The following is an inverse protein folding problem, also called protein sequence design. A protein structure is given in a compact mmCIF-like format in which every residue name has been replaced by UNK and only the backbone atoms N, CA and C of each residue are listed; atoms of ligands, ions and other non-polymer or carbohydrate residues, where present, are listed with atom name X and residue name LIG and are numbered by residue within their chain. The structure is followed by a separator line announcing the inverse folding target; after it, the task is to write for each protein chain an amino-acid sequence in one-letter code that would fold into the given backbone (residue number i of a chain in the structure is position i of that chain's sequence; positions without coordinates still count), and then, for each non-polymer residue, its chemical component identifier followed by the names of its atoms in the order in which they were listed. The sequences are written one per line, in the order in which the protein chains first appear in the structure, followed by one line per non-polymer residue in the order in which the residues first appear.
data_IF_200844118110
#
_entry.id   IF_200844118110
#
_cell.length_a   1.000
_cell.length_b   1.000
_cell.length_c   1.000
_cell.angle_alpha   90.00
_cell.angle_beta   90.00
_cell.angle_gamma   90.00
#
_symmetry.space_group_name_H-M   'P 1'
#
loop_
_entity.id
_entity.type
_entity.pdbx_description
1 polymer ?
#
# COMPACT_ATOMS: atom_id res chain seq x y z
N UNK A 1 36.53 -56.55 -53.93
CA UNK A 1 35.78 -57.02 -52.94
C UNK A 1 36.85 -56.88 -51.35
N UNK A 2 36.87 -56.39 -50.27
CA UNK A 2 37.59 -56.30 -49.34
C UNK A 2 38.77 -56.84 -49.42
N UNK A 3 40.02 -56.19 -49.27
CA UNK A 3 41.39 -56.17 -47.66
C UNK A 3 41.56 -54.94 -47.99
N UNK A 4 42.34 -54.32 -46.66
CA UNK A 4 43.86 -54.30 -45.83
C UNK A 4 44.41 -53.03 -46.01
N UNK A 5 44.60 -52.25 -45.09
CA UNK A 5 45.94 -51.86 -44.50
C UNK A 5 45.97 -50.12 -44.14
N UNK A 6 45.78 -49.82 -42.53
CA UNK A 6 46.49 -49.85 -41.48
C UNK A 6 47.52 -48.59 -41.38
N UNK A 7 47.43 -48.03 -40.44
CA UNK A 7 48.33 -47.19 -39.68
C UNK A 7 48.52 -45.88 -39.74
N UNK A 8 48.20 -44.78 -38.96
CA UNK A 8 48.89 -44.93 -37.43
C UNK A 8 48.65 -43.71 -36.69
N UNK A 9 48.44 -43.44 -34.90
CA UNK A 9 48.24 -41.60 -34.41
C UNK A 9 49.67 -41.17 -34.17
N UNK A 10 49.61 -40.31 -33.79
CA UNK A 10 50.05 -40.11 -32.40
C UNK A 10 50.43 -38.41 -32.38
N UNK A 11 50.76 -37.87 -31.19
CA UNK A 11 50.67 -36.40 -31.06
C UNK A 11 50.72 -35.19 -31.00
N UNK A 12 50.41 -34.18 -29.91
CA UNK A 12 50.07 -33.26 -29.45
C UNK A 12 50.93 -31.96 -30.29
N UNK A 13 50.97 -30.56 -29.95
CA UNK A 13 51.00 -29.81 -29.10
C UNK A 13 50.07 -28.39 -28.39
N UNK A 14 50.31 -28.49 -26.89
CA UNK A 14 50.21 -27.50 -26.19
C UNK A 14 49.68 -25.84 -26.79
N UNK A 15 49.33 -24.92 -26.40
CA UNK A 15 48.82 -23.51 -26.83
C UNK A 15 47.84 -22.77 -25.52
N UNK A 16 47.96 -22.54 -24.38
CA UNK A 16 46.98 -21.64 -23.77
C UNK A 16 47.14 -20.39 -24.36
N UNK A 17 46.02 -19.68 -24.37
CA UNK A 17 45.94 -18.29 -24.13
C UNK A 17 45.57 -17.95 -22.74
N UNK A 18 46.33 -17.59 -22.00
CA UNK A 18 45.97 -16.93 -20.69
C UNK A 18 44.83 -15.49 -20.57
N UNK A 19 43.39 -15.28 -20.52
CA UNK A 19 43.11 -13.55 -20.55
C UNK A 19 42.03 -13.63 -20.95
N UNK A 20 41.09 -14.33 -20.67
CA UNK A 20 39.53 -14.20 -20.58
C UNK A 20 39.29 -13.68 -19.36
N UNK A 21 39.27 -12.41 -19.12
CA UNK A 21 38.48 -11.52 -17.99
C UNK A 21 37.11 -12.54 -18.29
N UNK A 22 36.90 -13.39 -17.41
CA UNK A 22 35.63 -13.86 -16.71
C UNK A 22 34.16 -12.25 -16.97
N UNK A 23 33.75 -12.16 -18.01
CA UNK A 23 32.47 -11.68 -17.77
C UNK A 23 31.83 -12.02 -17.09
N UNK A 24 30.85 -10.55 -16.53
CA UNK A 24 29.85 -11.48 -15.55
C UNK A 24 28.29 -11.31 -16.69
N UNK A 25 29.18 -11.81 -17.38
CA UNK A 25 27.93 -12.29 -19.07
C UNK A 25 26.73 -13.32 -18.06
N UNK A 26 27.55 -14.20 -17.51
CA UNK A 26 26.92 -15.50 -17.03
C UNK A 26 25.45 -15.21 -15.99
N UNK A 27 25.56 -14.56 -15.30
CA UNK A 27 24.69 -14.24 -14.50
C UNK A 27 23.16 -13.36 -14.82
N UNK A 28 23.78 -12.45 -15.88
CA UNK A 28 22.44 -11.53 -16.62
C UNK A 28 21.87 -12.32 -17.79
N UNK A 29 22.85 -13.32 -18.18
CA UNK A 29 21.91 -14.37 -19.36
C UNK A 29 21.17 -15.28 -18.78
N UNK A 30 21.64 -15.57 -17.89
CA UNK A 30 20.58 -16.75 -16.74
C UNK A 30 19.41 -16.51 -16.12
N UNK A 31 19.28 -14.97 -15.54
CA UNK A 31 18.26 -14.38 -14.78
C UNK A 31 17.25 -14.04 -16.33
N UNK A 32 18.00 -13.53 -17.36
CA UNK A 32 17.36 -13.39 -18.76
C UNK A 32 16.49 -14.83 -19.17
N UNK A 33 17.31 -15.69 -19.10
CA UNK A 33 16.40 -17.12 -19.69
C UNK A 33 15.61 -17.38 -18.83
N UNK A 34 15.97 -17.03 -17.40
CA UNK A 34 15.25 -17.81 -16.36
C UNK A 34 13.79 -16.85 -16.45
N UNK A 35 13.72 -16.24 -16.97
CA UNK A 35 12.66 -14.97 -17.24
C UNK A 35 12.32 -14.13 -16.23
N UNK A 36 13.28 -13.86 -15.24
CA UNK A 36 13.54 -12.98 -14.13
C UNK A 36 12.62 -11.30 -14.28
N UNK A 37 13.12 -11.10 -15.34
CA UNK A 37 12.42 -9.53 -16.11
C UNK A 37 11.25 -9.94 -16.01
N UNK A 38 10.72 -10.35 -16.65
CA UNK A 38 9.02 -10.72 -16.65
C UNK A 38 8.52 -10.80 -15.76
N UNK A 39 8.87 -11.63 -14.77
CA UNK A 39 8.39 -11.42 -12.92
C UNK A 39 8.17 -10.44 -12.45
N UNK A 40 9.37 -9.67 -12.32
CA UNK A 40 9.84 -8.47 -11.66
C UNK A 40 9.21 -6.98 -12.78
N UNK A 41 8.89 -7.40 -13.90
CA UNK A 41 7.67 -6.40 -14.31
C UNK A 41 6.68 -6.61 -14.33
N UNK A 42 5.76 -7.86 -14.03
CA UNK A 42 4.77 -7.97 -14.00
C UNK A 42 4.14 -7.83 -12.58
N UNK A 43 5.39 -7.80 -11.35
CA UNK A 43 5.43 -7.50 -10.20
C UNK A 43 5.41 -6.05 -10.12
N UNK A 44 6.62 -5.05 -10.91
CA UNK A 44 6.17 -3.63 -10.49
C UNK A 44 4.28 -3.01 -10.98
N UNK A 45 4.26 -4.04 -12.43
CA UNK A 45 2.98 -3.65 -13.05
C UNK A 45 1.98 -3.71 -12.15
N UNK A 46 1.92 -4.73 -11.37
CA UNK A 46 0.46 -5.28 -10.11
C UNK A 46 0.74 -3.97 -9.06
N UNK A 47 1.98 -3.72 -8.98
CA UNK A 47 2.22 -2.69 -7.82
C UNK A 47 1.51 -1.20 -8.08
N UNK A 48 1.95 -0.89 -9.32
CA UNK A 48 1.54 0.47 -9.93
C UNK A 48 0.03 0.23 -10.09
N UNK A 49 -0.51 -0.56 -10.40
CA UNK A 49 -2.50 -0.67 -10.49
C UNK A 49 -2.40 -1.01 -8.83
N UNK A 50 -2.23 -1.44 -7.91
CA UNK A 50 -2.33 -1.14 -6.43
C UNK A 50 -2.49 -0.08 -5.78
N UNK A 51 -1.80 1.40 -6.49
CA UNK A 51 -0.85 2.29 -6.08
C UNK A 51 -0.86 3.12 -7.27
N UNK A 52 -1.98 4.08 -7.46
CA UNK A 52 -1.93 4.85 -9.28
C UNK A 52 -0.92 6.24 -8.81
N UNK A 53 -0.92 6.67 -7.88
CA UNK A 53 -0.34 8.14 -7.41
C UNK A 53 1.00 8.70 -7.49
N UNK A 54 1.84 7.34 -6.79
CA UNK A 54 3.10 7.81 -6.50
C UNK A 54 4.36 6.29 -6.59
N UNK A 55 4.48 5.17 -6.96
CA UNK A 55 4.66 3.85 -7.05
C UNK A 55 6.09 3.81 -7.03
N UNK A 56 6.74 4.93 -7.16
CA UNK A 56 8.47 5.26 -7.41
C UNK A 56 9.02 5.49 -5.72
N UNK A 57 8.15 6.74 -4.95
CA UNK A 57 8.21 7.58 -3.98
C UNK A 57 7.85 6.28 -2.74
N UNK A 58 7.07 5.60 -2.89
CA UNK A 58 6.56 4.12 -2.60
C UNK A 58 8.00 3.33 -2.42
N UNK A 59 8.35 2.63 -3.42
CA UNK A 59 9.36 2.04 -3.17
C UNK A 59 10.75 2.70 -2.42
N UNK A 60 10.83 3.41 -2.75
CA UNK A 60 12.23 4.37 -2.00
C UNK A 60 11.76 4.11 -0.64
N UNK A 61 10.62 4.61 0.19
CA UNK A 61 10.15 4.36 1.27
C UNK A 61 9.75 3.23 1.96
N UNK A 62 10.03 1.99 1.29
CA UNK A 62 9.87 0.49 1.21
C UNK A 62 11.03 -0.08 1.67
N UNK A 63 12.19 0.48 0.57
CA UNK A 63 13.66 0.20 0.51
C UNK A 63 14.29 0.97 1.96
N UNK A 64 13.95 2.27 2.11
CA UNK A 64 14.15 2.82 3.14
C UNK A 64 14.12 2.15 4.70
N UNK A 65 12.57 1.49 4.80
CA UNK A 65 11.68 1.06 6.00
C UNK A 65 12.63 -0.16 5.95
N UNK A 66 12.98 -1.27 4.82
CA UNK A 66 13.75 -2.21 5.16
C UNK A 66 14.72 -2.11 5.60
N UNK A 67 15.77 -1.71 5.44
CA UNK A 67 16.88 -1.32 5.83
C UNK A 67 16.99 -0.99 7.15
N UNK A 68 15.89 -0.02 7.63
CA UNK A 68 16.16 0.15 9.31
C UNK A 68 15.69 -0.46 10.30
N UNK A 69 14.70 -1.84 9.42
CA UNK A 69 14.56 -2.95 10.32
C UNK A 69 15.92 -3.96 10.46
N UNK A 70 16.92 -4.19 9.50
CA UNK A 70 18.27 -4.64 9.33
C UNK A 70 18.93 -4.16 10.66
N UNK A 71 19.04 -2.75 10.73
CA UNK A 71 20.07 -2.16 11.82
C UNK A 71 19.58 -2.13 13.09
N UNK A 72 18.26 -2.20 13.47
CA UNK A 72 17.50 -2.52 14.74
C UNK A 72 17.69 -3.54 15.24
N UNK A 73 18.34 -4.58 14.47
CA UNK A 73 18.42 -6.04 15.00
C UNK A 73 19.97 -6.62 14.92
N UNK A 74 20.72 -5.44 14.79
CA UNK A 74 22.26 -6.08 14.82
C UNK A 74 22.81 -5.14 16.05
N UNK A 75 22.30 -4.54 17.05
CA UNK A 75 22.95 -4.38 18.49
C UNK A 75 23.09 -5.04 19.65
N UNK A 76 23.30 -6.66 19.01
CA UNK A 76 23.92 -7.79 19.81
C UNK A 76 25.50 -7.57 20.08
N UNK A 77 25.90 -6.43 20.69
CA UNK A 77 27.24 -6.61 20.66
C UNK A 77 27.77 -5.16 21.56
N UNK A 78 27.72 -5.85 23.35
CA UNK A 78 29.00 -5.49 23.68
C UNK A 78 28.87 -3.95 24.15
N UNK A 79 28.13 -3.49 25.48
CA UNK A 79 29.23 -2.27 26.55
C UNK A 79 27.95 -2.40 27.39
N UNK A 80 28.52 -2.77 28.63
CA UNK A 80 27.52 -2.75 29.96
C UNK A 80 28.23 -1.53 30.26
N UNK A 81 27.54 -0.26 31.02
CA UNK A 81 27.43 0.59 32.03
C UNK A 81 27.06 1.64 31.51
N UNK A 82 26.49 2.47 32.90
CA UNK A 82 25.57 3.70 32.86
C UNK A 82 24.19 3.84 32.63
N UNK A 83 22.88 2.56 32.94
CA UNK A 83 21.58 2.83 33.11
C UNK A 83 21.45 3.97 34.58
N UNK A 84 20.89 5.44 33.84
CA UNK A 84 19.85 5.96 35.24
C UNK A 84 18.86 7.00 33.94
N UNK A 85 19.10 7.43 32.79
CA UNK A 85 18.27 8.87 32.59
C UNK A 85 17.92 8.30 30.83
N UNK A 86 18.32 7.27 30.56
CA UNK A 86 18.12 7.49 28.75
C UNK A 86 16.78 6.53 28.84
N UNK A 87 15.70 6.21 29.50
CA UNK A 87 14.92 5.40 29.46
C UNK A 87 13.42 5.82 28.55
N UNK A 88 12.85 6.86 28.79
CA UNK A 88 12.47 8.01 28.46
C UNK A 88 11.86 8.22 27.09
N UNK A 89 13.90 8.50 26.21
CA UNK A 89 14.16 9.18 25.23
C UNK A 89 13.74 7.88 24.10
N UNK A 90 14.60 6.75 24.33
CA UNK A 90 14.20 5.51 23.59
C UNK A 90 12.85 5.27 23.55
N UNK A 91 12.02 5.08 24.76
CA UNK A 91 10.74 4.47 24.65
C UNK A 91 9.76 5.47 23.16
N UNK A 92 10.30 6.59 23.32
CA UNK A 92 9.96 7.73 22.53
C UNK A 92 9.62 7.68 21.24
N UNK A 93 10.60 7.30 20.52
CA UNK A 93 11.52 7.04 19.76
C UNK A 93 11.05 5.55 18.98
N UNK A 94 11.18 4.55 20.13
CA UNK A 94 10.57 3.13 19.67
C UNK A 94 9.01 3.41 19.05
N UNK A 95 8.07 3.84 19.67
CA UNK A 95 6.44 4.14 19.43
C UNK A 95 6.76 5.04 18.33
N UNK A 96 7.79 5.86 18.33
CA UNK A 96 7.47 6.75 16.57
C UNK A 96 7.76 5.70 15.20
N UNK A 97 8.77 5.09 15.62
CA UNK A 97 9.19 3.95 14.80
C UNK A 97 8.12 2.91 14.79
N UNK A 98 7.10 2.45 15.34
CA UNK A 98 5.94 1.76 15.03
C UNK A 98 5.38 2.64 14.61
N UNK A 99 4.74 3.67 14.57
CA UNK A 99 3.58 4.33 14.09
C UNK A 99 4.42 4.40 12.56
N UNK A 100 5.29 4.87 12.41
CA UNK A 100 6.14 5.05 11.07
C UNK A 100 5.37 3.60 10.18
N UNK A 101 5.91 2.13 11.08
CA UNK A 101 6.65 1.50 10.45
C UNK A 101 4.59 0.81 9.77
N UNK A 102 4.08 1.24 10.96
CA UNK A 102 1.94 0.87 10.75
C UNK A 102 1.41 1.79 9.95
N UNK A 103 1.78 3.36 9.47
CA UNK A 103 1.73 3.57 8.76
C UNK A 103 1.90 3.41 7.22
N UNK A 104 2.88 2.90 7.25
CA UNK A 104 3.60 2.43 5.55
C UNK A 104 2.68 1.26 5.06
N UNK A 105 2.33 0.47 6.39
CA UNK A 105 1.60 -0.87 6.02
C UNK A 105 -0.10 -0.41 5.72
N UNK A 106 -0.56 0.80 5.68
CA UNK A 106 -1.76 1.22 5.64
C UNK A 106 -1.09 1.77 4.23
N UNK A 107 -0.07 2.31 4.13
CA UNK A 107 0.22 3.03 2.88
C UNK A 107 0.55 2.11 1.57
N UNK A 108 0.44 0.81 1.84
CA UNK A 108 0.86 -0.55 0.72
C UNK A 108 -0.24 -1.00 -0.43
N UNK A 109 -1.56 -0.81 -0.11
CA UNK A 109 -3.01 -1.00 -1.04
C UNK A 109 -3.97 0.00 -0.71
N UNK A 110 -4.13 0.68 -2.27
CA UNK A 110 -5.63 1.32 -2.11
C UNK A 110 -6.68 0.71 -1.39
N UNK A 111 -7.48 1.53 -0.98
CA UNK A 111 -8.78 0.96 0.19
C UNK A 111 -9.76 0.26 -0.88
N UNK A 112 -9.92 0.24 -1.94
CA UNK A 112 -10.77 -0.66 -2.93
C UNK A 112 -10.58 -1.83 -3.04
N UNK A 113 -9.07 -2.29 -2.95
CA UNK A 113 -8.20 -3.93 -2.61
C UNK A 113 -8.64 -4.01 -1.53
N UNK A 114 -9.60 -5.14 -0.88
CA UNK A 114 -10.90 -4.91 0.11
C UNK A 114 -9.58 -6.62 1.27
N UNK A 115 -9.07 -7.52 0.63
CA UNK A 115 -8.10 -7.77 0.73
C UNK A 115 -6.75 -7.56 1.64
N UNK A 116 -6.64 -7.48 0.55
CA UNK A 116 -5.01 -6.25 0.80
C UNK A 116 -5.38 -5.19 1.84
N UNK A 117 -6.39 -4.42 1.48
CA UNK A 117 -6.34 -3.38 2.72
C UNK A 117 -6.57 -3.91 4.26
N UNK A 118 -7.35 -4.62 4.33
CA UNK A 118 -7.94 -5.22 5.52
C UNK A 118 -6.73 -5.89 5.91
N UNK A 119 -5.82 -6.48 5.66
CA UNK A 119 -4.65 -7.63 6.03
C UNK A 119 -3.80 -6.15 6.32
N UNK A 120 -3.66 -5.32 5.67
CA UNK A 120 -2.61 -4.12 6.55
C UNK A 120 -3.25 -3.25 7.17
N UNK A 121 -4.44 -3.29 7.28
CA UNK A 121 -4.93 -2.62 8.71
C UNK A 121 -4.60 -3.76 10.06
N UNK A 122 -4.87 -4.66 9.22
CA UNK A 122 -5.28 -5.56 10.75
C UNK A 122 -3.25 -5.87 11.42
N UNK A 123 -2.29 -5.79 10.62
CA UNK A 123 -1.07 -5.62 11.10
C UNK A 123 -0.52 -3.73 11.47
N UNK A 124 -0.75 -3.01 10.79
CA UNK A 124 -0.53 -2.18 11.57
C UNK A 124 -1.56 -1.56 12.58
N UNK A 125 -2.73 -2.23 12.74
CA UNK A 125 -3.57 -2.25 14.48
C UNK A 125 -2.34 -3.15 15.24
N UNK A 126 -2.10 -4.19 14.90
CA UNK A 126 -1.04 -5.14 15.63
C UNK A 126 0.32 -4.56 16.19
N UNK A 127 0.98 -3.74 15.57
CA UNK A 127 1.98 -2.88 15.60
C UNK A 127 1.76 -1.73 16.53
N UNK A 128 0.68 -1.26 16.53
CA UNK A 128 0.33 -0.21 17.65
C UNK A 128 -0.59 -1.14 19.21
N UNK A 129 -1.08 -2.24 18.71
CA UNK A 129 -1.60 -2.64 19.93
C UNK A 129 -0.96 -3.01 21.06
N UNK A 130 0.47 -2.23 21.61
CA UNK A 130 1.30 -3.13 22.45
C UNK A 130 0.82 -2.99 23.96
N UNK A 131 0.38 -2.30 24.74
CA UNK A 131 -0.40 -1.55 25.72
C UNK A 131 -0.39 -3.23 26.46
N UNK A 132 -1.00 -4.07 26.20
CA UNK A 132 -1.13 -5.82 27.11
C UNK A 132 0.09 -6.44 27.39
N UNK A 133 1.36 -5.86 26.75
CA UNK A 133 2.24 -6.95 27.29
C UNK A 133 3.24 -6.63 28.35
N UNK A 134 2.64 -5.14 29.03
CA UNK A 134 3.63 -4.58 30.47
C UNK A 134 3.21 -4.80 31.91
N UNK A 135 2.03 -5.86 31.94
CA UNK A 135 1.20 -6.29 33.25
C UNK A 135 1.46 -7.65 33.82
N UNK A 136 1.81 -8.30 33.33
CA UNK A 136 1.73 -9.58 33.32
C UNK A 136 3.51 -10.40 33.69
N UNK A 137 4.44 -9.55 34.37
CA UNK A 137 5.49 -9.77 34.79
C UNK A 137 5.47 -9.74 36.76
N UNK A 138 4.37 -9.24 37.46
CA UNK A 138 4.38 -9.84 38.52
C UNK A 138 3.33 -9.97 38.77
N UNK A 139 2.88 -11.76 38.76
CA UNK A 139 2.25 -12.74 40.21
C UNK A 139 2.30 -14.06 39.18
N UNK A 140 3.23 -14.14 40.05
CA UNK A 140 2.85 -16.14 40.17
C UNK A 140 1.71 -16.46 40.88
N UNK A 141 1.27 -17.43 40.66
CA UNK A 141 0.77 -18.51 41.38
C UNK A 141 1.29 -20.15 40.48
N UNK A 142 2.42 -21.08 41.03
CA UNK A 142 2.18 -22.03 40.80
C UNK A 142 0.94 -22.67 41.17
N UNK A 143 0.42 -23.65 40.09
CA UNK A 143 -0.41 -24.92 40.10
C UNK A 143 -0.78 -25.54 39.19
N UNK A 144 -0.27 -27.48 39.18
CA UNK A 144 -0.73 -27.81 37.97
C UNK A 144 -2.01 -28.49 37.68
N UNK A 145 -2.29 -28.93 36.78
CA UNK A 145 -3.16 -29.40 36.19
C UNK A 145 -4.20 -29.11 35.51
N UNK A 146 -5.03 -29.03 33.98
CA UNK A 146 -5.79 -28.48 33.17
C UNK A 146 -5.63 -28.40 31.78
N UNK A 147 -5.77 -29.88 31.35
CA UNK A 147 -5.77 -29.73 29.55
C UNK A 147 -6.79 -29.15 29.50
N UNK A 148 -6.65 -28.60 27.97
CA UNK A 148 -7.53 -27.22 27.28
C UNK A 148 -7.04 -26.96 26.60
N UNK A 149 -7.75 -27.85 25.30
CA UNK A 149 -7.14 -27.49 23.77
C UNK A 149 -8.08 -26.40 23.42
N UNK A 150 -7.33 -24.85 23.27
CA UNK A 150 -7.06 -24.05 22.68
C UNK A 150 -7.24 -23.57 21.86
N UNK A 151 -8.08 -23.77 20.73
CA UNK A 151 -7.82 -22.35 19.81
C UNK A 151 -7.51 -21.10 20.52
N UNK A 152 -6.85 -20.22 19.29
CA UNK A 152 -6.67 -18.56 19.86
C UNK A 152 -7.91 -17.80 20.15
N UNK A 153 -8.08 -18.44 21.16
CA UNK A 153 -9.26 -17.28 21.41
C UNK A 153 -8.07 -15.61 22.06
N UNK A 154 -8.41 -15.13 21.43
CA UNK A 154 -7.64 -13.47 21.40
C UNK A 154 -8.56 -12.83 22.92
N UNK A 155 -7.82 -13.10 24.25
CA UNK A 155 -7.72 -12.96 25.41
C UNK A 155 -6.43 -12.40 25.73
N UNK A 156 -6.87 -11.08 26.31
CA UNK A 156 -5.35 -10.24 26.49
C UNK A 156 -5.41 -8.41 26.61
N UNK A 157 -6.42 -8.22 26.83
CA UNK A 157 -6.95 -6.46 26.76
C UNK A 157 -5.64 -5.71 26.37
N UNK A 158 -5.91 -5.45 25.83
CA UNK A 158 -5.07 -3.43 25.19
C UNK A 158 -6.15 -3.35 23.71
N UNK A 159 -5.95 -2.23 23.76
CA UNK A 159 -6.57 -1.63 22.25
C UNK A 159 -5.29 -0.48 21.79
N UNK A 160 -5.29 -0.02 20.36
CA UNK A 160 -4.49 1.16 19.84
C UNK A 160 -4.81 2.44 21.21
N UNK A 161 -3.63 3.15 22.11
CA UNK A 161 -3.86 3.90 22.57
C UNK A 161 -4.49 5.43 21.89
N UNK A 162 -5.54 5.96 22.59
CA UNK A 162 -6.31 6.93 21.56
C UNK A 162 -5.40 8.30 20.58
N UNK A 163 -4.42 7.79 21.51
CA UNK A 163 -3.42 9.00 21.15
C UNK A 163 -3.04 8.66 19.95
N UNK A 164 -2.12 7.51 19.95
CA UNK A 164 -1.53 6.89 18.28
C UNK A 164 -2.62 6.82 17.39
N UNK A 165 -3.62 6.74 18.18
CA UNK A 165 -4.81 6.14 17.14
C UNK A 165 -5.34 7.57 15.92
N UNK A 166 -5.35 8.68 16.85
CA UNK A 166 -5.82 10.16 16.52
C UNK A 166 -4.42 10.57 16.21
N UNK A 167 -3.22 10.36 16.33
CA UNK A 167 -2.11 10.82 15.13
C UNK A 167 -1.84 10.02 14.10
N UNK A 168 -2.24 8.64 14.07
CA UNK A 168 -2.37 7.74 12.71
C UNK A 168 -2.99 8.52 11.91
N UNK A 169 -4.42 8.74 12.37
CA UNK A 169 -5.24 9.37 11.59
C UNK A 169 -4.77 11.15 10.49
N UNK A 170 -4.68 11.88 11.52
CA UNK A 170 -3.49 12.71 11.10
C UNK A 170 -2.67 12.58 10.39
N UNK A 171 -1.72 12.14 10.03
CA UNK A 171 -0.36 11.52 9.60
C UNK A 171 -1.64 11.16 8.14
N UNK A 172 -2.44 9.93 7.83
CA UNK A 172 -2.85 9.22 6.68
C UNK A 172 -3.73 10.84 6.04
N UNK A 173 -4.36 11.88 6.60
CA UNK A 173 -5.16 12.73 6.13
C UNK A 173 -3.78 13.63 5.67
N UNK A 174 -2.67 13.96 6.50
CA UNK A 174 -2.11 15.28 5.90
C UNK A 174 -1.22 14.86 4.45
N UNK A 175 -0.57 13.32 4.57
CA UNK A 175 0.19 12.93 3.66
C UNK A 175 -0.91 12.72 1.99
N UNK A 176 -2.19 12.48 2.55
CA UNK A 176 -2.64 12.47 1.66
C UNK A 176 -3.12 13.74 0.87
N UNK A 177 -2.71 14.43 1.28
CA UNK A 177 -2.30 15.99 0.63
C UNK A 177 -3.74 16.71 0.96
N UNK A 178 -4.43 16.42 1.89
CA UNK A 178 -5.35 17.00 2.65
C UNK A 178 -5.14 18.21 3.53
N UNK A 179 -5.71 19.87 2.91
CA UNK A 179 -5.02 20.76 4.07
C UNK A 179 -5.53 20.30 5.46
N UNK A 180 -4.79 21.12 6.36
CA UNK A 180 -5.78 20.87 7.74
C UNK A 180 -6.90 21.27 8.31
N UNK A 181 -6.92 22.51 7.70
CA UNK A 181 -8.60 23.08 7.93
C UNK A 181 -9.81 22.15 7.03
N UNK A 182 -9.72 21.14 5.86
CA UNK A 182 -10.55 20.28 5.50
C UNK A 182 -10.82 18.97 5.75
N UNK A 183 -10.03 18.73 6.58
CA UNK A 183 -9.81 17.19 7.59
C UNK A 183 -10.15 17.39 8.96
N UNK A 184 -9.74 18.87 9.53
CA UNK A 184 -9.96 18.93 11.21
C UNK A 184 -11.63 18.44 11.48
N UNK A 185 -12.56 19.34 10.75
CA UNK A 185 -13.82 18.86 10.95
C UNK A 185 -14.21 17.20 11.41
N UNK A 186 -13.40 16.33 10.39
CA UNK A 186 -13.46 14.94 10.34
C UNK A 186 -12.76 14.34 11.59
N UNK A 187 -11.63 14.75 11.69
CA UNK A 187 -10.84 14.22 12.80
C UNK A 187 -11.61 14.87 14.27
N UNK A 188 -12.13 15.58 14.39
CA UNK A 188 -13.21 15.93 15.75
C UNK A 188 -13.79 14.83 16.14
N UNK A 189 -14.67 14.29 14.76
CA UNK A 189 -15.66 13.27 15.12
C UNK A 189 -14.80 12.09 15.06
N UNK A 190 -13.76 11.75 14.52
CA UNK A 190 -13.00 10.39 14.65
C UNK A 190 -11.80 10.55 16.03
N UNK A 191 -11.62 11.01 16.65
CA UNK A 191 -10.64 11.13 17.96
C UNK A 191 -11.09 10.53 18.87
N UNK A 192 -10.13 9.88 19.55
CA UNK A 192 -10.17 9.30 20.99
C UNK A 192 -9.62 9.93 22.06
N UNK A 193 -9.48 9.87 23.06
CA UNK A 193 -9.11 10.43 24.22
C UNK A 193 -7.36 9.92 24.16
N UNK A 194 -6.50 10.32 24.36
CA UNK A 194 -5.08 10.09 24.58
C UNK A 194 -4.77 8.78 25.84
N UNK A 195 -5.92 8.12 26.21
CA UNK A 195 -5.83 7.25 27.10
C UNK A 195 -6.66 6.24 26.84
N UNK A 196 -7.77 6.26 25.98
CA UNK A 196 -8.72 5.59 25.48
C UNK A 196 -8.09 4.33 25.07
N UNK A 197 -8.31 3.23 24.95
CA UNK A 197 -8.49 2.02 24.64
C UNK A 197 -9.08 1.46 23.32
N UNK A 198 -8.66 1.86 21.67
CA UNK A 198 -9.09 2.19 20.83
C UNK A 198 -9.37 0.38 20.19
N UNK A 199 -10.54 -0.16 20.05
CA UNK A 199 -10.39 -1.52 19.69
C UNK A 199 -10.38 -1.48 18.33
N UNK A 200 -10.23 -2.69 17.58
CA UNK A 200 -9.45 -2.88 15.82
C UNK A 200 -10.77 -2.41 15.32
N UNK A 201 -12.10 -2.80 15.36
CA UNK A 201 -12.68 -1.96 14.73
C UNK A 201 -13.46 -0.53 14.27
N UNK A 202 -13.25 0.00 15.80
CA UNK A 202 -12.99 1.14 15.52
C UNK A 202 -11.48 1.93 14.11
N UNK A 203 -10.87 1.11 14.63
CA UNK A 203 -8.74 2.21 14.29
C UNK A 203 -9.60 1.38 12.63
N UNK A 204 -10.29 0.06 12.49
CA UNK A 204 -10.15 -0.41 10.92
C UNK A 204 -10.99 1.13 10.51
N UNK A 205 -12.42 1.58 10.90
CA UNK A 205 -13.00 2.11 10.43
C UNK A 205 -12.53 3.47 10.02
N UNK A 206 -12.16 4.15 11.54
CA UNK A 206 -11.49 5.22 11.42
C UNK A 206 -10.59 5.59 10.19
N UNK A 207 -9.77 4.60 10.15
CA UNK A 207 -8.52 4.27 8.82
C UNK A 207 -9.21 4.29 7.28
N UNK A 208 -10.31 3.74 7.26
CA UNK A 208 -11.10 3.16 5.71
C UNK A 208 -11.36 4.57 5.70
N UNK A 209 -12.62 5.78 6.76
CA UNK A 209 -12.91 6.76 6.52
C UNK A 209 -11.56 7.74 5.74
N UNK A 210 -10.83 7.92 6.96
CA UNK A 210 -9.59 8.93 6.26
C UNK A 210 -8.87 8.71 5.33
N UNK A 211 -8.97 7.27 4.64
CA UNK A 211 -8.52 6.90 3.34
C UNK A 211 -9.26 7.46 2.11
N UNK A 212 -10.80 6.97 2.65
CA UNK A 212 -11.60 7.49 1.15
C UNK A 212 -12.03 9.04 1.31
N UNK A 213 -11.71 9.67 2.59
CA UNK A 213 -12.53 11.31 2.70
C UNK A 213 -10.40 11.73 1.61
N UNK A 214 -9.84 11.13 1.66
CA UNK A 214 -8.10 11.97 1.28
C UNK A 214 -8.37 11.46 -0.03
N UNK A 215 -8.51 10.48 -0.67
CA UNK A 215 -8.66 10.17 -1.94
C UNK A 215 -10.15 11.20 -2.52
N UNK A 216 -11.22 11.05 -1.89
CA UNK A 216 -12.15 11.98 -2.88
C UNK A 216 -11.64 13.19 -2.46
N UNK A 217 -11.08 13.85 -1.68
CA UNK A 217 -10.44 15.06 -1.59
C UNK A 217 -9.31 15.73 -2.60
N UNK A 218 -8.72 14.49 -2.94
CA UNK A 218 -7.63 14.52 -4.38
C UNK A 218 -8.20 14.64 -5.73
N UNK A 219 -9.21 14.10 -5.84
CA UNK A 219 -9.89 13.50 -6.63
C UNK A 219 -11.08 14.70 -6.94
N UNK A 220 -11.15 15.61 -6.85
CA UNK A 220 -11.97 17.05 -6.12
C UNK A 220 -11.07 17.75 -6.70
N UNK A 221 -9.78 17.79 -6.00
CA UNK A 221 -8.87 18.64 -6.51
C UNK A 221 -8.59 18.95 -7.71
N UNK A 222 -8.06 17.41 -8.47
CA UNK A 222 -7.70 17.35 -9.55
C UNK A 222 -8.83 18.03 -10.70
N UNK A 223 -10.08 17.35 -9.97
CA UNK A 223 -11.19 18.24 -11.05
C UNK A 223 -11.37 19.51 -11.46
N UNK A 224 -11.22 20.23 -10.06
CA UNK A 224 -11.40 21.73 -10.17
C UNK A 224 -9.90 22.04 -10.72
N UNK A 225 -8.42 21.87 -10.64
CA UNK A 225 -7.55 22.02 -11.15
C UNK A 225 -7.73 22.01 -12.99
N UNK A 226 -8.54 20.93 -13.31
CA UNK A 226 -8.34 20.62 -14.77
C UNK A 226 -9.64 21.40 -15.42
N UNK A 227 -10.35 22.05 -14.72
CA UNK A 227 -11.46 23.35 -14.62
C UNK A 227 -10.82 24.64 -14.59
N UNK A 228 -9.71 24.79 -13.69
CA UNK A 228 -9.16 25.90 -13.41
C UNK A 228 -8.77 26.56 -15.10
N UNK A 229 -7.87 27.67 -15.16
CA UNK A 229 -6.89 27.92 -16.65
C UNK A 229 -6.39 29.03 -15.37
N UNK A 230 -4.74 28.46 -15.47
CA UNK A 230 -4.24 29.44 -15.09
C UNK A 230 -3.99 30.69 -15.17
N UNK A 231 -3.94 31.06 -16.51
CA UNK A 231 -4.15 32.18 -17.15
C UNK A 231 -5.43 32.53 -17.02
N UNK A 232 -6.93 32.24 -16.69
CA UNK A 232 -7.95 33.16 -16.32
C UNK A 232 -8.78 32.97 -14.97
N UNK A 233 -7.83 32.90 -14.28
CA UNK A 233 -7.97 32.60 -12.59
C UNK A 233 -8.60 31.39 -12.52
N UNK A 234 -9.75 31.97 -11.18
CA UNK A 234 -10.62 30.54 -10.71
C UNK A 234 -11.42 30.34 -11.44
N UNK A 235 -11.82 28.90 -11.43
CA UNK A 235 -12.83 28.78 -12.78
C UNK A 235 -14.58 29.53 -12.39
N UNK A 236 -14.79 29.82 -13.49
CA UNK A 236 -16.87 30.32 -12.54
C UNK A 236 -17.20 29.24 -12.39
N UNK A 237 -18.17 30.15 -11.67
CA UNK A 237 -19.46 29.40 -10.90
C UNK A 237 -20.14 28.91 -11.55
N UNK A 238 -20.53 29.14 -13.05
CA UNK A 238 -21.45 28.72 -13.79
C UNK A 238 -20.46 27.32 -14.52
N UNK A 239 -19.44 27.41 -14.91
CA UNK A 239 -18.64 26.19 -15.46
C UNK A 239 -18.83 25.16 -14.25
N UNK A 240 -17.85 25.16 -13.51
CA UNK A 240 -18.34 24.21 -11.84
C UNK A 240 -19.63 23.94 -12.30
N UNK A 241 -20.62 24.49 -12.04
CA UNK A 241 -22.31 24.29 -12.03
C UNK A 241 -22.34 22.99 -13.54
N UNK A 242 -21.75 23.46 -14.55
CA UNK A 242 -22.19 22.33 -15.37
C UNK A 242 -21.18 21.27 -16.06
N UNK A 243 -20.22 21.01 -15.01
CA UNK A 243 -19.07 19.88 -14.94
C UNK A 243 -20.15 19.35 -14.26
N UNK A 244 -20.37 19.78 -12.89
CA UNK A 244 -20.86 18.93 -11.61
C UNK A 244 -22.60 18.30 -12.59
N UNK A 245 -23.13 18.74 -13.02
CA UNK A 245 -24.75 18.35 -14.17
C UNK A 245 -24.08 17.38 -14.88
N UNK A 246 -22.90 17.56 -15.76
CA UNK A 246 -22.90 16.78 -16.67
C UNK A 246 -22.36 15.65 -15.87
N UNK A 247 -21.09 15.40 -14.38
CA UNK A 247 -21.53 14.19 -13.86
C UNK A 247 -22.41 13.83 -13.13
N UNK A 248 -23.20 14.37 -12.86
CA UNK A 248 -24.43 13.72 -12.16
C UNK A 248 -25.35 13.08 -13.55
N UNK A 249 -25.31 13.46 -14.47
CA UNK A 249 -26.09 12.98 -16.13
C UNK A 249 -25.30 11.39 -16.17
N UNK A 250 -24.21 11.38 -16.06
CA UNK A 250 -22.88 10.54 -16.28
C UNK A 250 -23.30 9.16 -15.37
N UNK A 251 -23.47 9.66 -14.26
CA UNK A 251 -23.87 8.75 -12.88
C UNK A 251 -25.41 7.74 -13.23
N UNK A 252 -26.39 8.97 -13.39
CA UNK A 252 -27.53 8.56 -13.75
C UNK A 252 -27.64 7.29 -14.82
N UNK A 253 -26.74 8.01 -16.15
CA UNK A 253 -26.94 7.20 -17.48
C UNK A 253 -26.06 5.94 -16.77
N UNK A 254 -25.08 5.87 -16.35
CA UNK A 254 -24.61 4.23 -16.19
C UNK A 254 -25.63 3.33 -14.85
N UNK A 255 -25.81 4.17 -13.93
CA UNK A 255 -26.97 3.31 -13.05
C UNK A 255 -27.48 2.81 -13.80
N UNK A 256 -28.49 3.16 -14.69
CA UNK A 256 -29.65 3.08 -15.96
C UNK A 256 -29.37 1.89 -16.51
N UNK A 257 -27.99 1.41 -17.09
CA UNK A 257 -27.70 0.39 -17.97
C UNK A 257 -26.97 -0.87 -16.93
N UNK A 258 -26.45 -0.71 -15.10
CA UNK A 258 -26.48 -1.60 -14.56
C UNK A 258 -28.33 -2.57 -14.21
N UNK A 259 -29.04 -1.46 -14.13
CA UNK A 259 -30.22 -2.06 -13.83
C UNK A 259 -30.80 -3.50 -14.53
N UNK A 260 -30.52 -3.20 -16.03
CA UNK A 260 -31.08 -3.89 -17.43
C UNK A 260 -30.29 -5.20 -17.53
N UNK A 261 -28.93 -5.61 -16.90
CA UNK A 261 -28.17 -6.63 -17.08
C UNK A 261 -28.30 -7.86 -15.48
N UNK A 262 -28.59 -7.62 -14.36
CA UNK A 262 -29.14 -7.95 -13.68
C UNK A 262 -30.16 -9.34 -13.53
N UNK A 263 -30.48 -8.96 -15.05
CA UNK A 263 -31.76 -10.20 -15.29
C UNK A 263 -31.79 -11.34 -15.83
N UNK A 264 -29.93 -11.25 -16.56
CA UNK A 264 -29.24 -12.21 -17.21
C UNK A 264 -28.23 -13.01 -16.93
N UNK A 265 -28.02 -13.00 -15.82
CA UNK A 265 -26.69 -14.02 -15.30
C UNK A 265 -26.35 -15.05 -15.51
N UNK A 266 -26.95 -15.96 -16.51
CA UNK A 266 -26.94 -17.00 -17.14
C UNK A 266 -26.99 -17.62 -18.02
N UNK A 267 -25.35 -16.98 -18.68
CA UNK A 267 -25.23 -17.27 -20.12
C UNK A 267 -23.77 -16.74 -20.09
N UNK A 268 -22.13 -17.45 -20.39
CA UNK A 268 -21.07 -17.33 -20.70
C UNK A 268 -20.27 -16.03 -21.27
N UNK A 269 -19.59 -15.32 -20.76
CA UNK A 269 -18.19 -15.22 -21.76
C UNK A 269 -18.41 -13.71 -22.71
N UNK A 270 -18.16 -12.83 -22.04
CA UNK A 270 -17.41 -11.50 -23.15
C UNK A 270 -17.36 -10.48 -21.84
N UNK A 271 -15.71 -10.56 -21.25
CA UNK A 271 -15.90 -8.90 -20.21
C UNK A 271 -15.48 -8.19 -21.51
N UNK A 272 -16.20 -7.37 -22.41
CA UNK A 272 -15.61 -5.98 -23.27
C UNK A 272 -16.45 -5.36 -23.21
N UNK A 273 -17.96 -5.35 -22.94
CA UNK A 273 -18.80 -4.02 -23.43
C UNK A 273 -19.04 -3.37 -22.10
N UNK A 274 -19.07 -3.17 -20.97
CA UNK A 274 -19.01 -2.29 -19.82
C UNK A 274 -18.31 -1.56 -20.01
N UNK A 275 -16.73 -2.12 -19.89
CA UNK A 275 -15.48 -0.53 -20.06
C UNK A 275 -16.01 0.38 -21.43
N UNK A 276 -16.10 -0.35 -22.53
CA UNK A 276 -16.60 0.79 -23.57
C UNK A 276 -17.88 1.57 -23.34
N UNK A 277 -18.69 0.99 -22.67
CA UNK A 277 -20.07 1.92 -22.38
C UNK A 277 -19.71 3.18 -21.46
N UNK A 278 -19.20 2.54 -20.33
CA UNK A 278 -18.28 4.19 -19.92
C UNK A 278 -17.89 4.91 -20.20
N UNK A 279 -16.27 4.16 -20.77
CA UNK A 279 -15.47 5.63 -21.74
C UNK A 279 -16.40 5.97 -22.89
N UNK A 280 -17.66 5.22 -23.23
CA UNK A 280 -18.41 6.28 -24.30
C UNK A 280 -19.23 7.37 -23.75
N UNK A 281 -19.25 7.07 -22.39
CA UNK A 281 -20.12 7.89 -21.77
C UNK A 281 -19.53 9.65 -21.75
N UNK A 282 -18.49 8.87 -20.87
CA UNK A 282 -16.90 9.74 -20.51
C UNK A 282 -16.84 10.78 -21.80
N UNK A 283 -16.83 9.98 -23.09
CA UNK A 283 -16.09 10.79 -23.67
C UNK A 283 -17.57 11.49 -24.40
N UNK A 284 -18.66 11.21 -24.04
CA UNK A 284 -19.77 12.19 -24.84
C UNK A 284 -20.48 13.57 -23.40
N UNK A 285 -19.59 13.09 -22.48
CA UNK A 285 -19.85 13.94 -21.28
C UNK A 285 -18.43 15.23 -21.37
N UNK A 286 -17.13 14.68 -21.66
CA UNK A 286 -16.00 15.74 -22.46
C UNK A 286 -16.02 16.67 -23.25
N UNK A 287 -16.98 15.44 -24.35
CA UNK A 287 -17.87 16.46 -25.70
C UNK A 287 -18.65 17.78 -25.18
N UNK A 288 -19.47 17.45 -24.19
CA UNK A 288 -19.92 18.83 -23.70
C UNK A 288 -19.48 19.75 -22.81
N UNK A 289 -18.13 19.86 -22.10
CA UNK A 289 -17.44 20.14 -21.22
C UNK A 289 -16.40 20.90 -22.45
N UNK A 290 -16.12 20.94 -23.62
CA UNK A 290 -15.38 21.54 -24.04
C UNK A 290 -15.61 23.01 -24.92
N UNK A 291 -14.74 23.99 -24.68
CA UNK A 291 -15.22 25.36 -25.10
C UNK A 291 -15.31 25.54 -26.64
N UNK A 292 -15.13 24.90 -27.25
CA UNK A 292 -14.78 24.70 -28.84
C UNK A 292 -16.07 23.92 -29.66
N UNK A 293 -16.93 25.24 -29.60
CA UNK A 293 -18.82 25.04 -30.37
C UNK A 293 -18.76 26.37 -30.14
N UNK A 294 -17.67 27.20 -31.23
CA UNK A 294 -18.27 28.19 -31.92
C UNK A 294 -16.92 27.88 -33.15
#
# INVERSE_FOLDING_TARGET
MSDKEKRRSTALPSGMPTGKAVKSDGDRDFLAQAGVGDLLLGAILKMVEARSDDPIGFLADHFCNLASVTDSGSAAGCGEEEQQNSGSANAGAQEQQRLNRALWHLRLAHHSQRSAFSNNVCVAYDLLNLTGCKKQADEAPEGPDGSCTKSPTRAGGGGVRGGLYTQTLQCLCSEGGVPASTFAPLLQRLCCQDHEAVPYDVFRYGVLTCAVFSDYIRQAQRLYAEVCCPAEGPASRALCLNVLGTLKEALETSQSCDTKYCVNANTKANTSPEANLKAICYLQASAKISPLRL
#
